data_IF_805755998537
#
_entry.id   IF_805755998537
#
_cell.length_a   1.000
_cell.length_b   1.000
_cell.length_c   1.000
_cell.angle_alpha   90.00
_cell.angle_beta   90.00
_cell.angle_gamma   90.00
#
_symmetry.space_group_name_H-M   'P 1'
#
loop_
_entity.id
_entity.type
_entity.pdbx_description
1 polymer ?
#
# COMPACT_ATOMS: atom_id res chain seq x y z
N UNK A 1 -24.09 -6.01 20.65
CA UNK A 1 -22.69 -5.32 21.27
C UNK A 1 -22.44 -5.00 20.15
N UNK A 2 -22.52 -3.62 19.90
CA UNK A 2 -22.10 -2.94 17.82
C UNK A 2 -20.37 -2.68 18.33
N UNK A 3 -20.03 -3.46 17.64
CA UNK A 3 -18.34 -3.36 17.37
C UNK A 3 -18.02 -2.08 16.36
N UNK A 4 -18.25 -0.39 16.98
CA UNK A 4 -17.94 0.40 16.18
C UNK A 4 -16.70 0.36 15.60
N UNK A 5 -16.89 0.27 13.91
CA UNK A 5 -15.91 0.77 12.84
C UNK A 5 -14.81 1.69 13.53
N UNK A 6 -13.89 1.64 14.40
CA UNK A 6 -12.72 2.30 14.27
C UNK A 6 -12.22 3.08 13.21
N UNK A 7 -12.33 3.63 12.58
CA UNK A 7 -11.59 3.73 11.36
C UNK A 7 -10.17 3.80 11.65
N UNK A 8 -8.94 3.14 10.92
CA UNK A 8 -7.48 3.22 11.30
C UNK A 8 -7.31 4.07 10.29
N UNK A 9 -6.76 5.42 10.72
CA UNK A 9 -5.43 6.47 10.23
C UNK A 9 -4.45 5.66 10.07
N UNK A 10 -4.08 5.32 8.65
CA UNK A 10 -2.59 4.77 8.37
C UNK A 10 -1.87 6.04 7.62
N UNK A 11 -0.36 6.30 8.39
CA UNK A 11 0.41 7.02 7.31
C UNK A 11 0.85 6.05 6.86
N UNK A 12 1.40 6.92 5.05
CA UNK A 12 1.68 6.11 4.13
C UNK A 12 2.65 7.39 3.64
N UNK A 13 3.29 7.12 2.49
CA UNK A 13 4.91 8.06 1.67
C UNK A 13 4.35 7.54 0.21
N UNK A 14 4.24 8.29 -0.45
CA UNK A 14 4.13 8.36 -1.54
C UNK A 14 5.63 8.45 -2.29
N UNK A 15 5.72 7.52 -3.71
CA UNK A 15 7.03 6.62 -4.31
C UNK A 15 6.53 7.27 -5.32
N UNK A 16 5.57 7.26 -6.18
CA UNK A 16 5.14 7.48 -7.74
C UNK A 16 5.88 6.18 -8.51
N UNK A 17 5.91 5.78 -9.36
CA UNK A 17 6.24 4.92 -10.01
C UNK A 17 6.64 4.88 -11.08
N UNK A 18 6.24 6.02 -11.62
CA UNK A 18 6.06 6.89 -13.13
C UNK A 18 7.15 7.92 -12.88
N UNK A 19 7.94 7.81 -13.50
CA UNK A 19 9.58 8.52 -13.41
C UNK A 19 10.81 8.37 -13.57
N UNK A 20 11.41 6.71 -12.94
CA UNK A 20 12.71 6.28 -13.19
C UNK A 20 12.69 5.46 -14.20
N UNK A 21 14.00 5.10 -14.79
CA UNK A 21 14.32 3.83 -15.84
C UNK A 21 13.71 2.53 -16.02
N UNK A 22 12.97 2.44 -15.64
CA UNK A 22 12.34 0.95 -15.15
C UNK A 22 10.83 0.97 -16.37
N UNK A 23 10.82 2.07 -17.26
CA UNK A 23 8.93 2.31 -17.25
C UNK A 23 8.90 0.76 -18.65
N UNK A 24 8.31 0.34 -17.88
CA UNK A 24 7.15 -0.72 -18.60
C UNK A 24 5.75 -0.60 -19.01
N UNK A 25 5.14 0.20 -18.03
CA UNK A 25 3.56 0.51 -17.79
C UNK A 25 2.98 2.07 -17.15
N UNK A 26 3.42 3.00 -18.44
CA UNK A 26 3.20 4.05 -17.92
C UNK A 26 1.43 4.93 -17.86
N UNK A 27 1.42 3.85 -17.21
CA UNK A 27 -0.52 4.26 -17.13
C UNK A 27 -0.74 3.86 -15.98
N UNK A 28 -0.35 4.46 -14.67
CA UNK A 28 -1.12 4.06 -13.43
C UNK A 28 -1.77 5.16 -12.97
N UNK A 29 -3.15 5.32 -12.76
CA UNK A 29 -4.28 6.30 -12.45
C UNK A 29 -4.03 6.61 -11.39
N UNK A 30 -3.32 6.08 -10.11
CA UNK A 30 -3.54 6.24 -9.02
C UNK A 30 -2.29 5.98 -8.13
N UNK A 31 -2.49 6.94 -6.84
CA UNK A 31 -1.42 7.81 -6.27
C UNK A 31 -0.28 6.03 -5.06
N UNK A 32 0.54 5.76 -5.35
CA UNK A 32 1.68 4.88 -5.08
C UNK A 32 2.70 5.22 -4.09
N UNK A 33 2.59 4.21 -3.20
CA UNK A 33 3.11 4.67 -1.89
C UNK A 33 3.68 3.52 -1.51
N UNK A 34 4.05 3.58 0.10
CA UNK A 34 4.42 2.82 1.28
C UNK A 34 4.07 2.93 2.00
N UNK A 35 3.85 2.27 3.12
CA UNK A 35 3.49 2.13 4.78
C UNK A 35 4.83 2.38 5.65
N UNK A 36 5.09 3.11 6.27
CA UNK A 36 6.64 3.91 7.31
C UNK A 36 5.78 2.26 8.14
N UNK A 37 7.42 1.83 8.59
CA UNK A 37 7.47 0.65 10.23
C UNK A 37 7.10 -0.68 9.58
N UNK A 38 6.57 -0.75 8.55
CA UNK A 38 5.92 -1.96 8.15
C UNK A 38 6.98 -2.88 7.44
N UNK A 39 7.12 -4.27 7.33
CA UNK A 39 8.51 -5.19 6.15
C UNK A 39 7.46 -6.44 5.99
N UNK A 40 7.93 -6.55 4.57
CA UNK A 40 7.34 -8.48 4.44
C UNK A 40 8.40 -8.83 4.52
N UNK A 41 8.31 -9.63 5.46
CA UNK A 41 9.61 -10.70 5.30
C UNK A 41 9.47 -12.08 4.73
N UNK A 42 10.89 -11.99 4.30
CA UNK A 42 10.97 -13.33 3.05
C UNK A 42 10.99 -14.73 3.94
N UNK A 43 11.47 -14.58 5.10
CA UNK A 43 11.57 -15.65 5.66
C UNK A 43 10.35 -16.73 6.48
N UNK A 44 9.22 -15.75 6.18
CA UNK A 44 7.92 -16.23 6.40
C UNK A 44 6.91 -16.71 5.19
N UNK A 45 6.91 -18.16 5.24
CA UNK A 45 5.34 -18.57 4.27
C UNK A 45 4.08 -18.14 4.82
N UNK A 46 3.26 -17.45 3.98
CA UNK A 46 2.06 -17.30 4.22
C UNK A 46 1.15 -18.73 3.37
N UNK A 47 0.63 -19.68 4.50
CA UNK A 47 -0.34 -21.16 3.76
C UNK A 47 -1.57 -20.43 3.17
N UNK A 48 -2.18 -19.26 3.41
CA UNK A 48 -3.16 -19.00 2.92
C UNK A 48 -3.20 -18.57 1.30
N UNK A 49 -1.98 -17.87 0.69
CA UNK A 49 -1.54 -18.05 -0.48
C UNK A 49 -0.12 -18.44 -0.93
N UNK A 50 -0.52 -19.79 -0.95
CA UNK A 50 -0.23 -21.17 -1.51
C UNK A 50 1.52 -21.07 -1.12
N UNK A 51 1.85 -20.42 0.05
CA UNK A 51 3.01 -20.59 0.39
C UNK A 51 3.85 -19.73 -0.04
N UNK A 52 3.74 -18.32 -0.87
CA UNK A 52 4.01 -17.12 -1.06
C UNK A 52 4.58 -16.71 0.06
N UNK A 53 6.12 -16.25 -0.27
CA UNK A 53 7.19 -15.26 0.69
C UNK A 53 6.91 -14.08 0.90
N UNK A 54 7.24 -13.12 1.76
CA UNK A 54 7.27 -11.41 2.01
C UNK A 54 8.32 -11.43 0.56
N UNK A 55 7.84 -10.19 -0.15
CA UNK A 55 9.41 -9.60 -1.14
C UNK A 55 10.26 -8.63 -0.79
N UNK A 56 10.45 -8.60 0.87
CA UNK A 56 11.46 -7.83 1.65
C UNK A 56 11.59 -6.60 1.45
N UNK A 57 10.22 -6.01 1.24
CA UNK A 57 9.94 -4.61 1.14
C UNK A 57 9.11 -4.25 1.83
N UNK A 58 8.97 -2.65 2.57
CA UNK A 58 7.27 -2.22 2.96
C UNK A 58 6.40 -2.46 2.38
N UNK A 59 5.23 -2.82 2.97
CA UNK A 59 4.31 -3.26 2.57
C UNK A 59 4.02 -2.10 1.72
N UNK A 60 3.14 -2.19 0.20
CA UNK A 60 2.76 -1.25 -0.60
C UNK A 60 1.66 -0.61 -0.53
N UNK A 61 0.97 0.60 -0.91
CA UNK A 61 -0.23 1.26 -1.13
C UNK A 61 -0.59 2.18 -2.31
N UNK A 62 -1.93 1.55 -2.37
CA UNK A 62 -2.39 2.17 -3.47
C UNK A 62 -3.73 2.87 -3.27
N UNK A 63 -3.64 4.74 -3.18
CA UNK A 63 -4.51 5.45 -2.56
C UNK A 63 -5.35 5.96 -3.94
N UNK A 64 -6.55 5.99 -3.83
CA UNK A 64 -7.44 5.48 -5.02
C UNK A 64 -8.18 6.62 -4.93
N UNK A 65 -7.85 7.77 -4.36
CA UNK A 65 -8.73 9.55 -4.25
C UNK A 65 -8.35 9.95 -5.29
N UNK A 66 -9.44 11.29 -5.94
CA UNK A 66 -9.00 11.62 -6.90
C UNK A 66 -7.84 12.86 -6.80
N UNK A 67 -6.84 13.24 -5.62
CA UNK A 67 -5.98 13.86 -5.82
C UNK A 67 -4.76 13.27 -6.10
N UNK A 68 -4.15 14.11 -7.29
CA UNK A 68 -3.01 13.72 -7.65
C UNK A 68 -2.05 14.34 -6.51
N UNK A 69 -1.30 13.40 -5.36
CA UNK A 69 -0.47 13.72 -4.27
C UNK A 69 1.10 14.22 -5.38
N UNK A 70 2.29 14.81 -4.55
CA UNK A 70 3.61 14.80 -4.49
C UNK A 70 4.17 13.25 -4.38
N UNK A 71 5.27 13.57 -5.25
CA UNK A 71 6.30 12.11 -4.86
C UNK A 71 7.26 13.00 -3.54
N UNK A 72 6.87 12.01 -2.15
CA UNK A 72 7.94 11.98 -0.98
C UNK A 72 6.64 12.70 -0.38
N UNK A 73 5.21 13.16 -0.26
CA UNK A 73 4.60 13.37 0.24
C UNK A 73 3.68 12.36 0.92
N UNK A 74 3.64 13.14 2.43
CA UNK A 74 3.36 12.13 3.24
C UNK A 74 1.61 12.57 3.88
N UNK A 75 0.58 11.09 4.28
CA UNK A 75 -0.50 11.47 4.19
C UNK A 75 -0.96 10.82 5.17
N UNK A 76 -2.00 10.88 5.78
CA UNK A 76 -2.93 10.24 6.63
C UNK A 76 -4.09 9.67 5.79
N UNK A 77 -4.80 8.62 5.23
CA UNK A 77 -5.69 8.36 5.14
C UNK A 77 -6.78 6.80 5.88
N UNK A 78 -8.00 6.87 5.59
CA UNK A 78 -8.84 5.85 6.06
C UNK A 78 -8.44 4.59 5.26
N UNK A 79 -8.15 3.29 6.10
CA UNK A 79 -7.80 2.03 5.10
C UNK A 79 -9.11 1.65 5.04
N UNK A 80 -9.90 1.38 3.49
CA UNK A 80 -10.76 0.13 3.28
C UNK A 80 -10.47 -1.44 3.09
N UNK A 81 -10.61 -1.85 4.91
CA UNK A 81 -10.09 -3.66 4.56
C UNK A 81 -10.85 -4.05 3.66
N UNK A 82 -10.44 -4.59 2.97
CA UNK A 82 -10.58 -5.52 1.71
C UNK A 82 -11.91 -6.48 2.73
N UNK A 83 -12.86 -6.24 2.37
CA UNK A 83 -13.50 -7.80 2.86
C UNK A 83 -13.71 -8.70 1.84
N UNK A 84 -12.27 -9.77 2.51
CA UNK A 84 -12.65 -11.27 1.74
C UNK A 84 -14.37 -11.83 1.70
N UNK A 85 -14.60 -11.93 0.66
CA UNK A 85 -15.51 -12.99 0.27
C UNK A 85 -15.36 -14.42 0.42
#
# INVERSE_FOLDING_TARGET
MSYGLSSLEILFVIVNLCGNFRTHWCNIHWNNGLIPQTWEDPSISNSEVEGAFGDNDPVDVVEIGERQRKIGEVGYEKVQQGKKK
#
